data_IF_183203974043
#
_entry.id   IF_183203974043
#
_cell.length_a   1.000
_cell.length_b   1.000
_cell.length_c   1.000
_cell.angle_alpha   90.00
_cell.angle_beta   90.00
_cell.angle_gamma   90.00
#
_symmetry.space_group_name_H-M   'P 1'
#
loop_
_entity.id
_entity.type
_entity.pdbx_description
1 polymer ?
#
# COMPACT_ATOMS: atom_id res chain seq x y z
N UNK A 1 -3.01 -4.10 -3.90
CA UNK A 1 -3.60 -3.79 -2.61
C UNK A 1 -3.61 -1.90 -1.94
N UNK A 2 -2.64 -0.98 -2.46
CA UNK A 2 -3.12 -0.22 -2.25
C UNK A 2 -4.40 0.61 -3.30
N UNK A 3 -4.94 0.38 -4.45
CA UNK A 3 -6.04 0.68 -4.70
C UNK A 3 -7.12 0.16 -4.06
N UNK A 4 -7.10 -1.39 -3.67
CA UNK A 4 -8.25 -1.88 -3.28
C UNK A 4 -8.26 -1.05 -1.39
N UNK A 5 -7.39 -0.46 -0.62
CA UNK A 5 -6.92 0.01 0.07
C UNK A 5 -8.13 1.61 -0.14
N UNK A 6 -7.39 2.39 -0.82
CA UNK A 6 -8.30 3.81 -1.50
C UNK A 6 -9.72 3.81 -1.77
N UNK A 7 -10.11 2.45 -2.55
CA UNK A 7 -11.56 2.23 -3.01
C UNK A 7 -12.15 2.18 -1.78
N UNK A 8 -11.40 1.14 -0.83
CA UNK A 8 -12.46 0.72 0.75
C UNK A 8 -12.83 2.30 1.66
N UNK A 9 -12.00 3.02 1.18
CA UNK A 9 -11.89 4.25 2.20
C UNK A 9 -12.37 5.31 1.28
N UNK A 10 -13.17 5.06 -0.08
CA UNK A 10 -14.00 6.71 -0.62
C UNK A 10 -13.26 6.89 -1.71
N UNK A 11 -11.42 7.06 -2.03
CA UNK A 11 -10.93 8.28 -2.32
C UNK A 11 -10.39 6.98 -4.00
N UNK A 12 -11.24 8.26 -4.98
CA UNK A 12 -10.87 8.26 -6.03
C UNK A 12 -9.55 7.91 -6.95
N UNK A 13 -8.57 7.98 -6.20
CA UNK A 13 -7.10 7.59 -6.48
C UNK A 13 -6.88 7.77 -7.88
N UNK A 14 -7.28 9.47 -7.96
CA UNK A 14 -6.93 9.52 -9.25
C UNK A 14 -5.33 10.39 -9.39
N UNK A 15 -4.45 10.25 -8.29
CA UNK A 15 -3.28 10.61 -8.59
C UNK A 15 -2.55 9.20 -8.20
N UNK A 16 -0.88 9.56 -8.23
CA UNK A 16 -0.26 8.27 -8.34
C UNK A 16 0.31 8.05 -6.55
N UNK A 17 -0.58 8.08 -6.10
CA UNK A 17 -0.43 7.44 -4.57
C UNK A 17 1.37 6.48 -4.57
N UNK A 18 2.20 6.64 -4.27
CA UNK A 18 3.61 5.86 -3.99
C UNK A 18 3.51 5.02 -3.08
N UNK A 19 3.42 3.92 -2.93
CA UNK A 19 3.94 2.93 -1.44
C UNK A 19 5.42 2.18 -1.75
N UNK A 20 5.94 2.09 -0.60
CA UNK A 20 7.00 1.39 -0.17
C UNK A 20 7.36 0.17 0.38
N UNK A 21 8.14 -0.74 0.05
CA UNK A 21 8.12 -1.92 1.42
C UNK A 21 9.45 -2.14 1.11
N UNK A 22 10.28 -2.48 2.33
CA UNK A 22 11.53 -2.77 2.52
C UNK A 22 11.26 -4.11 3.03
N UNK A 23 12.36 -5.26 2.00
CA UNK A 23 12.27 -6.62 3.39
C UNK A 23 13.56 -6.61 2.99
N UNK A 24 14.66 -7.36 4.34
CA UNK A 24 15.56 -7.48 4.81
C UNK A 24 15.70 -9.41 4.45
N UNK A 25 16.52 -9.47 3.66
CA UNK A 25 16.91 -10.06 2.78
C UNK A 25 18.58 -11.05 3.60
N UNK A 26 18.58 -11.59 4.60
CA UNK A 26 19.88 -12.78 5.03
C UNK A 26 20.27 -13.16 3.22
N UNK A 27 22.05 -12.97 3.58
CA UNK A 27 22.43 -13.80 1.90
C UNK A 27 22.58 -14.98 2.20
N UNK A 28 22.43 -16.36 1.45
CA UNK A 28 22.55 -17.30 1.33
C UNK A 28 21.07 -17.88 1.57
N UNK A 29 19.86 -17.16 1.00
CA UNK A 29 19.03 -17.96 1.83
C UNK A 29 18.27 -18.60 0.39
N UNK A 30 17.45 -19.07 0.21
CA UNK A 30 16.82 -19.81 -0.67
C UNK A 30 16.02 -18.54 -1.93
N UNK A 31 16.53 -18.78 -2.84
CA UNK A 31 14.82 -17.90 -3.73
C UNK A 31 13.62 -17.95 -4.03
N UNK A 32 13.18 -17.07 -3.62
CA UNK A 32 11.45 -17.61 -3.76
C UNK A 32 11.19 -16.80 -5.35
N UNK A 33 9.83 -17.63 -5.59
CA UNK A 33 9.14 -17.15 -7.06
C UNK A 33 8.95 -15.48 -7.35
N UNK A 34 9.12 -15.00 -8.03
CA UNK A 34 9.10 -13.67 -8.31
C UNK A 34 7.57 -13.38 -8.68
N UNK A 35 7.33 -12.15 -7.97
CA UNK A 35 5.79 -11.99 -7.27
C UNK A 35 4.35 -12.14 -8.23
N UNK A 36 3.28 -12.39 -7.48
CA UNK A 36 1.62 -12.16 -7.46
C UNK A 36 0.92 -12.35 -6.33
N UNK A 37 -0.74 -11.91 -5.90
CA UNK A 37 -0.83 -12.20 -4.83
C UNK A 37 -0.84 -13.93 -4.14
N UNK A 38 -0.37 -14.66 -5.22
CA UNK A 38 -0.43 -16.26 -4.87
C UNK A 38 0.66 -16.75 -4.11
N UNK A 39 1.90 -16.17 -4.31
CA UNK A 39 2.80 -16.25 -3.69
C UNK A 39 2.91 -15.76 -2.11
N UNK A 40 4.32 -16.26 -1.51
CA UNK A 40 4.55 -16.24 0.24
C UNK A 40 4.63 -14.49 -0.10
N UNK A 41 5.26 -14.24 -0.30
CA UNK A 41 6.03 -12.66 -0.16
C UNK A 41 5.10 -11.80 -0.90
N UNK A 42 4.55 -12.39 -1.97
CA UNK A 42 3.70 -11.45 -2.53
C UNK A 42 2.73 -11.35 -2.33
N UNK A 43 1.56 -11.95 -1.23
CA UNK A 43 1.02 -11.96 -0.31
C UNK A 43 1.63 -11.26 0.72
N UNK A 44 2.41 -11.25 1.84
CA UNK A 44 2.64 -11.33 2.93
C UNK A 44 2.89 -9.11 2.23
N UNK A 45 3.79 -9.02 1.51
CA UNK A 45 3.43 -7.50 0.66
C UNK A 45 2.36 -6.71 0.68
N UNK A 46 1.60 -7.73 -0.01
CA UNK A 46 0.21 -7.19 -0.30
C UNK A 46 -0.23 -6.21 0.89
N UNK A 47 -0.53 -7.49 1.40
CA UNK A 47 -1.26 -6.93 3.19
C UNK A 47 -0.55 -5.97 4.07
N UNK A 48 0.62 -5.80 3.43
CA UNK A 48 1.31 -4.81 4.62
C UNK A 48 0.94 -3.81 3.63
N UNK A 49 1.16 -3.39 3.06
CA UNK A 49 0.76 -2.14 1.76
C UNK A 49 -0.71 -1.52 1.98
N UNK A 50 -1.84 -2.76 1.85
CA UNK A 50 -3.06 -2.67 2.02
C UNK A 50 -3.62 -1.56 3.64
N UNK A 51 -2.80 -2.51 4.76
CA UNK A 51 -2.56 -2.11 5.88
C UNK A 51 -2.79 -0.87 6.47
N UNK A 52 -1.18 -0.25 5.65
CA UNK A 52 -0.05 0.79 6.00
C UNK A 52 -0.98 2.06 4.92
N UNK A 53 -1.67 1.64 3.90
CA UNK A 53 -2.37 2.52 3.44
C UNK A 53 -3.94 2.74 3.80
N UNK A 54 -4.61 2.17 4.36
CA UNK A 54 -5.81 1.78 5.12
C UNK A 54 -5.96 2.53 6.20
N UNK A 55 -4.54 2.41 7.32
CA UNK A 55 -4.27 3.62 8.16
C UNK A 55 -3.61 5.02 8.03
N UNK A 56 -3.03 5.28 6.43
CA UNK A 56 -3.03 6.91 6.34
C UNK A 56 -4.42 7.22 5.77
N UNK A 57 -5.16 6.26 5.47
CA UNK A 57 -6.49 7.11 5.19
C UNK A 57 -7.75 6.89 6.62
N UNK A 58 -7.23 6.68 7.50
CA UNK A 58 -7.50 7.39 8.70
C UNK A 58 -7.12 8.11 9.27
N UNK A 59 -6.39 8.84 9.10
CA UNK A 59 -5.60 9.48 9.98
C UNK A 59 -6.24 10.83 9.69
N UNK A 60 -6.88 12.10 10.44
CA UNK A 60 -7.80 13.26 10.37
C UNK A 60 -6.70 14.01 9.49
N UNK A 61 -7.04 14.17 8.10
CA UNK A 61 -6.38 15.35 7.15
C UNK A 61 -6.42 16.36 8.00
N UNK A 62 -5.37 17.00 8.26
CA UNK A 62 -5.16 18.92 8.14
C UNK A 62 -6.10 19.37 7.33
N UNK A 63 -7.67 19.67 7.40
CA UNK A 63 -8.30 20.40 6.15
C UNK A 63 -7.47 21.70 6.08
N UNK A 64 -6.42 21.73 5.01
CA UNK A 64 -6.25 22.78 3.93
C UNK A 64 -5.68 22.12 2.64
N UNK A 65 -6.38 22.47 1.63
CA UNK A 65 -6.38 23.52 0.70
C UNK A 65 -7.40 23.21 -0.14
N UNK A 66 -8.05 23.77 -0.94
CA UNK A 66 -9.11 24.10 -2.36
C UNK A 66 -10.62 23.49 -2.20
N UNK A 67 -10.96 23.65 -1.82
CA UNK A 67 -12.65 24.21 -1.80
C UNK A 67 -12.76 25.76 -2.08
N UNK A 68 -12.07 26.89 -3.29
CA UNK A 68 -12.55 27.66 -3.42
C UNK A 68 -13.63 28.07 -4.51
N UNK A 69 -14.87 28.24 -3.89
CA UNK A 69 -16.32 28.27 -4.28
C UNK A 69 -15.72 29.98 -4.97
#
# INVERSE_FOLDING_TARGET
AKTQALLAAGIAGTGTASDAVTVICPPGAASEQFGGPRSTWGARLARAVHDAVRAGCTVPGHMAQGDAR
#
